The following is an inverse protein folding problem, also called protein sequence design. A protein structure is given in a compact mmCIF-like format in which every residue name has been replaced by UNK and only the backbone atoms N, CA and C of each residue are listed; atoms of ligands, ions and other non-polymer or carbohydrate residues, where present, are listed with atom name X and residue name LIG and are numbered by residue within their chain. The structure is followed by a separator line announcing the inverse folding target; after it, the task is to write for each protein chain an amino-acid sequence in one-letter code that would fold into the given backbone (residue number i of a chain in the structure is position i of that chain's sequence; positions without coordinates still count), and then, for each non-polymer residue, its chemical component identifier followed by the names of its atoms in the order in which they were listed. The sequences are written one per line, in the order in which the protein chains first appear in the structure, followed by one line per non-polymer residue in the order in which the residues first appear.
data_IF_793721555447
#
_entry.id   IF_793721555447
#
_cell.length_a   1.000
_cell.length_b   1.000
_cell.length_c   1.000
_cell.angle_alpha   90.00
_cell.angle_beta   90.00
_cell.angle_gamma   90.00
#
_symmetry.space_group_name_H-M   'P 1'
#
loop_
_entity.id
_entity.type
_entity.pdbx_description
1 polymer ?
#
# COMPACT_ATOMS: atom_id res chain seq x y z
N UNK A 1 3.60 -9.55 -52.50
CA UNK A 1 4.25 -8.62 -51.12
C UNK A 1 2.93 -8.41 -50.44
N UNK A 2 2.76 -9.33 -49.13
CA UNK A 2 2.15 -8.45 -48.07
C UNK A 2 2.86 -8.19 -46.93
N UNK A 3 3.20 -7.23 -46.50
CA UNK A 3 4.02 -6.58 -45.52
C UNK A 3 3.10 -6.03 -44.73
N UNK A 4 3.20 -7.60 -43.35
CA UNK A 4 2.42 -8.00 -42.66
C UNK A 4 3.01 -6.16 -41.33
N UNK A 5 1.78 -5.37 -41.12
CA UNK A 5 2.50 -4.53 -40.13
C UNK A 5 1.91 -4.99 -38.71
N UNK A 6 3.23 -5.75 -38.16
CA UNK A 6 3.34 -5.69 -36.45
C UNK A 6 3.28 -4.66 -36.23
N UNK A 7 1.77 -3.85 -35.48
CA UNK A 7 1.77 -2.94 -34.59
C UNK A 7 2.07 -3.90 -33.23
N UNK A 8 3.22 -3.60 -32.96
CA UNK A 8 3.48 -3.98 -31.12
C UNK A 8 2.14 -2.81 -30.46
N UNK A 9 1.63 -2.79 -30.00
CA UNK A 9 1.00 -2.21 -29.22
C UNK A 9 1.73 -2.75 -27.68
N UNK A 10 2.75 -2.16 -27.55
CA UNK A 10 3.97 -1.66 -26.30
C UNK A 10 2.91 -1.28 -24.74
N UNK A 11 2.11 -1.91 -24.58
CA UNK A 11 1.40 -2.26 -22.99
C UNK A 11 2.71 -1.16 -22.39
N UNK A 12 2.85 -0.44 -22.30
CA UNK A 12 3.63 0.99 -20.95
C UNK A 12 3.26 -0.08 -19.86
N UNK A 13 4.15 -1.16 -19.45
CA UNK A 13 4.26 -1.54 -17.82
C UNK A 13 4.35 -0.36 -17.00
N UNK A 14 3.47 0.65 -16.96
CA UNK A 14 3.84 1.51 -15.61
C UNK A 14 4.20 0.75 -14.29
N UNK A 15 5.30 1.23 -13.81
CA UNK A 15 5.62 0.51 -12.64
C UNK A 15 4.54 1.44 -11.43
N UNK A 16 4.49 0.43 -10.55
CA UNK A 16 3.38 1.53 -9.46
C UNK A 16 3.89 2.71 -9.14
N UNK A 17 3.41 3.24 -9.06
CA UNK A 17 3.66 4.98 -8.76
C UNK A 17 3.89 4.68 -7.01
N UNK A 18 5.13 5.27 -6.83
CA UNK A 18 5.01 5.49 -4.82
C UNK A 18 4.30 6.21 -4.26
N UNK A 19 3.65 4.87 -3.53
CA UNK A 19 2.44 5.98 -2.68
C UNK A 19 2.93 6.20 -1.44
N UNK A 20 3.35 7.15 -0.77
CA UNK A 20 4.01 7.22 0.75
C UNK A 20 2.68 7.28 1.28
N UNK A 21 2.34 7.07 2.55
CA UNK A 21 1.54 7.12 3.73
C UNK A 21 2.45 7.17 4.99
N UNK A 22 1.78 8.52 5.56
CA UNK A 22 2.20 8.80 7.06
C UNK A 22 1.73 8.19 8.08
N UNK A 23 2.15 6.89 8.39
CA UNK A 23 1.59 6.20 10.01
C UNK A 23 1.49 7.42 11.37
N UNK A 24 0.63 7.01 11.55
CA UNK A 24 0.02 7.74 12.76
C UNK A 24 1.00 7.52 13.92
N UNK A 25 1.08 8.51 14.66
CA UNK A 25 2.34 8.06 16.15
C UNK A 25 2.39 9.53 16.61
N UNK A 26 3.32 9.11 17.98
CA UNK A 26 4.04 10.49 18.74
C UNK A 26 5.46 10.38 18.86
N UNK A 27 5.77 9.51 18.00
CA UNK A 27 7.65 9.41 17.91
C UNK A 27 8.14 10.45 17.26
N UNK A 28 9.45 10.69 18.31
CA UNK A 28 10.77 11.59 17.62
C UNK A 28 10.68 11.21 16.13
N UNK A 29 10.25 10.57 15.22
CA UNK A 29 10.44 10.41 13.82
C UNK A 29 9.49 10.02 13.60
N UNK A 30 9.60 10.98 11.91
CA UNK A 30 8.17 10.36 11.20
C UNK A 30 8.07 8.95 10.08
N UNK A 31 7.36 8.06 10.16
CA UNK A 31 7.33 7.12 9.58
C UNK A 31 6.33 6.83 8.84
N UNK A 32 7.34 6.49 7.27
CA UNK A 32 5.75 6.07 6.09
C UNK A 32 6.45 5.11 5.62
N UNK A 33 5.04 4.61 4.98
CA UNK A 33 4.71 3.26 4.99
C UNK A 33 4.64 3.65 3.04
N UNK A 34 4.95 2.80 2.38
CA UNK A 34 4.83 2.73 0.44
C UNK A 34 2.83 1.97 0.46
N UNK A 35 2.35 2.60 0.38
CA UNK A 35 0.98 1.31 -0.05
C UNK A 35 0.87 0.61 -1.15
N UNK A 36 2.02 0.49 -2.35
CA UNK A 36 1.86 -0.52 -2.75
C UNK A 36 2.74 -1.60 -2.59
N UNK A 37 3.36 -2.05 -1.52
CA UNK A 37 3.72 -2.82 -1.25
C UNK A 37 3.06 -3.48 0.03
N UNK A 38 1.90 -2.65 0.46
CA UNK A 38 1.38 -3.47 1.80
C UNK A 38 0.38 -4.38 0.98
N UNK A 39 0.80 -5.94 1.61
CA UNK A 39 0.12 -6.76 0.95
C UNK A 39 -1.35 -7.59 1.88
N UNK A 40 -1.34 -7.25 3.63
CA UNK A 40 -2.99 -7.04 3.71
C UNK A 40 -2.46 -5.92 5.42
N UNK A 41 -3.82 -5.86 5.64
CA UNK A 41 -4.10 -4.84 6.94
C UNK A 41 -5.30 -5.92 7.87
N UNK A 42 -4.40 -6.35 9.24
CA UNK A 42 -5.03 -6.98 10.08
C UNK A 42 -5.79 -5.85 10.77
N UNK A 43 -7.07 -6.05 11.72
CA UNK A 43 -7.25 -5.09 12.24
C UNK A 43 -8.44 -6.03 13.50
N UNK A 44 -7.93 -5.40 14.63
CA UNK A 44 -8.60 -5.56 15.86
C UNK A 44 -8.96 -4.39 16.67
N UNK A 45 -9.75 -4.71 17.68
CA UNK A 45 -10.28 -4.05 18.94
C UNK A 45 -9.29 -2.73 19.23
N UNK A 46 -8.29 -3.37 19.32
CA UNK A 46 -6.67 -2.55 20.03
C UNK A 46 -5.54 -2.27 18.92
N UNK A 47 -5.56 -2.59 17.74
CA UNK A 47 -4.34 -2.74 16.75
C UNK A 47 -4.54 -2.52 15.47
N UNK A 48 -4.23 -1.79 14.57
CA UNK A 48 -4.10 -2.17 13.22
C UNK A 48 -2.74 -2.60 12.85
N UNK A 49 -2.39 -3.85 12.15
CA UNK A 49 -1.29 -4.46 12.06
C UNK A 49 -1.21 -4.63 10.41
N UNK A 50 0.04 -3.46 9.54
CA UNK A 50 -0.04 -3.48 8.09
C UNK A 50 1.51 -4.66 7.73
N UNK A 51 1.41 -5.49 6.84
CA UNK A 51 2.06 -6.68 6.58
C UNK A 51 2.49 -5.68 5.14
N UNK A 52 3.91 -6.03 4.30
CA UNK A 52 4.39 -4.94 3.67
C UNK A 52 5.86 -6.06 3.50
N UNK A 53 6.38 -5.77 1.82
CA UNK A 53 7.09 -6.62 1.60
C UNK A 53 7.53 -7.92 1.60
N UNK A 54 8.23 -8.58 1.48
CA UNK A 54 8.72 -10.09 0.58
C UNK A 54 8.16 -10.29 -0.51
N UNK A 55 8.66 -10.28 -1.76
CA UNK A 55 9.32 -10.79 -2.66
C UNK A 55 9.56 -12.47 -2.33
N UNK A 56 9.98 -12.96 -3.27
CA UNK A 56 10.37 -14.92 -3.41
C UNK A 56 11.15 -15.30 -2.15
N UNK A 57 11.95 -14.54 -1.50
CA UNK A 57 12.93 -14.57 -0.49
C UNK A 57 12.14 -14.54 1.32
N UNK A 58 11.03 -14.06 1.13
CA UNK A 58 10.40 -14.20 2.36
C UNK A 58 10.88 -13.43 3.57
N UNK A 59 11.71 -11.45 3.15
CA UNK A 59 11.81 -10.67 3.94
C UNK A 59 10.48 -9.70 4.42
N UNK A 60 9.51 -10.31 5.44
CA UNK A 60 8.53 -9.62 5.49
C UNK A 60 8.96 -8.40 6.44
N UNK A 61 8.60 -7.31 6.41
CA UNK A 61 8.07 -6.27 7.36
C UNK A 61 6.99 -5.57 7.81
N UNK A 62 6.81 -5.12 8.86
CA UNK A 62 5.12 -4.79 9.16
C UNK A 62 5.28 -3.70 10.25
N UNK A 63 4.23 -3.42 10.56
CA UNK A 63 4.24 -2.29 11.29
C UNK A 63 2.66 -2.71 12.17
N UNK A 64 2.87 -2.38 13.30
CA UNK A 64 1.72 -2.29 14.43
C UNK A 64 1.43 -0.82 14.70
N UNK A 65 0.26 -0.74 14.60
CA UNK A 65 -0.56 1.33 15.31
C UNK A 65 -1.37 0.56 16.20
N UNK A 66 -1.24 0.99 17.38
CA UNK A 66 -2.00 0.77 18.36
C UNK A 66 -3.15 1.80 18.48
N UNK A 67 -4.27 1.27 18.39
CA UNK A 67 -5.79 1.85 18.40
C UNK A 67 -6.66 2.07 19.70
N UNK A 68 -7.03 3.20 19.48
CA UNK A 68 -8.38 3.34 21.09
C UNK A 68 -9.19 3.12 21.36
N UNK A 69 -10.07 2.64 19.65
CA UNK A 69 -11.44 2.22 19.17
C UNK A 69 -10.82 0.88 18.21
N UNK A 70 -12.36 0.66 17.98
CA UNK A 70 -12.29 -0.17 16.67
C UNK A 70 -12.81 0.62 15.72
N UNK A 71 -13.42 1.98 15.90
CA UNK A 71 -13.75 3.06 14.62
C UNK A 71 -12.92 3.90 14.73
N UNK A 72 -11.61 3.62 15.85
CA UNK A 72 -10.30 4.66 15.00
C UNK A 72 -9.94 3.82 13.99
N UNK A 73 -9.50 2.48 14.15
CA UNK A 73 -9.15 1.14 13.29
C UNK A 73 -9.85 1.59 11.98
N UNK A 74 -11.03 1.11 11.72
CA UNK A 74 -12.38 1.60 10.87
C UNK A 74 -11.95 2.63 9.95
N UNK A 75 -11.72 4.05 10.44
CA UNK A 75 -11.67 5.53 10.19
C UNK A 75 -9.89 5.50 9.47
N UNK A 76 -8.41 4.47 10.19
CA UNK A 76 -7.37 4.71 9.36
C UNK A 76 -7.37 3.65 8.16
N UNK A 77 -8.18 2.28 7.92
CA UNK A 77 -8.34 1.28 7.35
C UNK A 77 -9.44 2.09 5.98
N UNK A 78 -10.41 2.99 6.12
CA UNK A 78 -11.12 3.85 4.93
C UNK A 78 -9.64 5.19 4.56
N UNK A 79 -9.07 5.42 5.27
CA UNK A 79 -7.90 6.56 5.18
C UNK A 79 -6.93 5.95 4.15
N UNK A 80 -6.60 4.70 4.66
CA UNK A 80 -5.22 3.84 3.43
C UNK A 80 -6.00 3.67 2.21
N UNK A 81 -7.57 2.94 2.42
CA UNK A 81 -7.78 2.33 0.90
C UNK A 81 -8.27 4.40 0.14
N UNK A 82 -8.35 4.72 0.72
CA UNK A 82 -8.67 6.55 -0.23
C UNK A 82 -7.59 6.58 -0.69
N UNK A 83 -6.45 7.05 0.24
CA UNK A 83 -5.21 6.73 -0.26
C UNK A 83 -4.58 6.40 -1.38
N UNK A 84 -4.67 4.75 -0.99
CA UNK A 84 -4.49 4.16 -2.40
C UNK A 84 -5.16 4.21 -3.62
N UNK A 85 -6.63 4.71 -3.62
CA UNK A 85 -6.73 4.89 -4.99
C UNK A 85 -6.56 6.06 -5.23
N UNK A 86 -5.90 7.34 -4.70
CA UNK A 86 -5.40 8.22 -5.43
C UNK A 86 -4.14 8.24 -6.04
N UNK A 87 -3.43 7.11 -5.66
CA UNK A 87 -2.00 6.73 -5.99
C UNK A 87 -1.84 5.78 -7.51
N UNK A 88 -3.49 5.03 -7.59
CA UNK A 88 -3.10 4.39 -8.38
C UNK A 88 -4.63 4.43 -8.98
N UNK A 89 -4.86 5.79 -9.73
CA UNK A 89 -6.45 6.73 -10.20
C UNK A 89 -6.55 5.37 -11.88
N UNK A 90 -6.80 4.52 -11.32
CA UNK A 90 -7.39 3.62 -12.86
C UNK A 90 -8.64 3.82 -13.36
#
# INVERSE_FOLDING_TARGET
MRALLFLLCATATQAATFCPYKLPGNDKSERWVNLTVVQYVELSDTEAHLIFGGGNLGSGHDVKIPLKSRDDGQKLLRDLVETSRRCDPA
#
